data_IF_295138321912
#
_entry.id   IF_295138321912
#
_cell.length_a   1.000
_cell.length_b   1.000
_cell.length_c   1.000
_cell.angle_alpha   90.00
_cell.angle_beta   90.00
_cell.angle_gamma   90.00
#
_symmetry.space_group_name_H-M   'P 1'
#
loop_
_entity.id
_entity.type
_entity.pdbx_description
1 polymer ?
#
# COMPACT_ATOMS: atom_id res chain seq x y z
N UNK A 1 -19.09 16.10 12.99
CA UNK A 1 -19.72 15.04 12.33
C UNK A 1 -18.03 15.24 11.83
N UNK A 2 -17.83 13.78 11.93
CA UNK A 2 -16.43 12.87 10.95
C UNK A 2 -16.89 13.21 9.80
N UNK A 3 -15.63 13.58 8.79
CA UNK A 3 -16.04 13.36 7.12
C UNK A 3 -16.45 12.03 7.01
N UNK A 4 -17.08 11.56 6.15
CA UNK A 4 -17.05 10.71 5.45
C UNK A 4 -16.12 10.64 4.02
N UNK A 5 -15.54 9.48 4.33
CA UNK A 5 -15.18 8.64 3.24
C UNK A 5 -15.65 9.00 1.99
N UNK A 6 -14.92 9.40 0.80
CA UNK A 6 -15.43 9.26 -0.58
C UNK A 6 -15.44 7.75 -1.20
N UNK A 7 -15.96 7.38 -1.61
CA UNK A 7 -16.05 5.48 -2.44
C UNK A 7 -15.51 6.05 -3.67
N UNK A 8 -14.30 5.38 -4.48
CA UNK A 8 -14.03 5.53 -5.95
C UNK A 8 -13.89 3.86 -6.22
N UNK A 9 -14.25 3.71 -7.23
CA UNK A 9 -14.41 2.64 -8.38
C UNK A 9 -13.74 2.78 -9.42
N UNK A 10 -13.05 1.61 -9.74
CA UNK A 10 -11.59 1.54 -10.58
C UNK A 10 -11.56 -0.08 -11.35
N UNK A 11 -11.54 0.34 -12.77
CA UNK A 11 -11.43 -1.40 -13.14
C UNK A 11 -9.88 -1.32 -13.87
N UNK A 12 -9.55 -2.53 -13.61
CA UNK A 12 -7.64 -2.51 -14.29
C UNK A 12 -7.85 -3.50 -14.83
N UNK A 13 -7.30 -3.36 -15.95
CA UNK A 13 -6.76 -4.49 -16.57
C UNK A 13 -5.64 -4.32 -16.86
N UNK A 14 -4.78 -5.36 -16.35
CA UNK A 14 -3.47 -5.24 -16.17
C UNK A 14 -2.50 -6.39 -17.08
N UNK A 15 -1.42 -6.30 -17.94
CA UNK A 15 -0.70 -6.76 -18.50
C UNK A 15 0.87 -6.93 -18.22
N UNK A 16 1.25 -7.50 -17.26
CA UNK A 16 2.12 -7.30 -16.58
C UNK A 16 3.62 -8.27 -17.22
N UNK A 17 3.99 -8.27 -18.30
CA UNK A 17 5.40 -9.26 -19.01
C UNK A 17 5.76 -9.98 -18.04
N UNK A 18 6.81 -8.75 -16.98
CA UNK A 18 7.73 -9.37 -15.76
C UNK A 18 7.51 -10.66 -15.16
N UNK A 19 5.86 -10.44 -14.55
CA UNK A 19 5.63 -11.21 -13.84
C UNK A 19 4.20 -12.24 -14.63
N UNK A 20 4.70 -12.46 -15.91
CA UNK A 20 3.27 -12.74 -16.84
C UNK A 20 1.85 -12.48 -15.97
N UNK A 21 1.82 -11.57 -15.72
CA UNK A 21 0.66 -11.38 -15.07
C UNK A 21 -0.41 -10.81 -15.50
N UNK A 22 -1.92 -11.52 -16.20
CA UNK A 22 -2.93 -10.84 -17.46
C UNK A 22 -4.53 -11.06 -16.48
N UNK A 23 -4.89 -9.91 -15.92
CA UNK A 23 -5.59 -10.08 -15.26
C UNK A 23 -6.72 -8.77 -15.06
N UNK A 24 -7.91 -9.07 -14.78
CA UNK A 24 -8.73 -7.75 -15.05
C UNK A 24 -9.43 -7.83 -12.99
N UNK A 25 -9.55 -6.18 -12.76
CA UNK A 25 -9.68 -6.30 -11.40
C UNK A 25 -10.53 -5.08 -11.33
N UNK A 26 -12.02 -5.56 -10.85
CA UNK A 26 -12.80 -4.54 -10.36
C UNK A 26 -12.91 -4.00 -8.65
N UNK A 27 -12.23 -2.76 -8.58
CA UNK A 27 -11.52 -2.32 -7.33
C UNK A 27 -12.54 -1.40 -6.67
N UNK A 28 -12.36 -1.45 -5.13
CA UNK A 28 -13.72 -0.55 -4.66
C UNK A 28 -12.64 0.48 -3.73
N UNK A 29 -12.43 1.64 -3.46
CA UNK A 29 -11.35 2.22 -2.77
C UNK A 29 -12.15 3.36 -1.76
N UNK A 30 -12.20 3.00 -0.38
CA UNK A 30 -12.58 3.70 0.25
C UNK A 30 -11.30 5.08 0.60
N UNK A 31 -11.57 6.38 0.38
CA UNK A 31 -10.55 7.62 0.28
C UNK A 31 -10.99 7.80 1.93
N UNK A 32 -9.96 7.91 2.43
CA UNK A 32 -9.95 9.05 4.24
C UNK A 32 -10.34 10.30 3.52
N UNK A 33 -10.61 11.38 4.31
CA UNK A 33 -11.17 12.72 3.72
C UNK A 33 -9.70 13.35 4.35
N UNK A 34 -8.75 13.05 4.83
CA UNK A 34 -7.14 13.30 5.00
C UNK A 34 -6.58 12.52 4.17
N UNK A 35 -6.91 11.96 2.83
CA UNK A 35 -6.07 11.18 1.79
C UNK A 35 -6.22 12.18 0.68
N UNK A 36 -5.43 12.19 0.11
CA UNK A 36 -5.21 13.17 -0.68
C UNK A 36 -5.51 12.39 -2.42
N UNK A 37 -5.88 12.40 -3.55
CA UNK A 37 -6.24 12.21 -4.85
C UNK A 37 -5.29 11.48 -5.28
N UNK A 38 -3.73 11.85 -5.15
CA UNK A 38 -2.14 11.69 -5.27
C UNK A 38 -1.72 10.21 -4.73
N UNK A 39 -2.34 10.16 -3.74
CA UNK A 39 -1.94 9.55 -2.86
C UNK A 39 -2.79 8.05 -3.08
N UNK A 40 -4.21 8.47 -3.18
CA UNK A 40 -5.47 7.22 -3.40
C UNK A 40 -4.83 6.73 -4.75
N UNK A 41 -4.27 7.75 -5.50
CA UNK A 41 -3.42 6.60 -6.90
C UNK A 41 -2.63 6.15 -7.21
N UNK A 42 -1.17 6.59 -5.97
CA UNK A 42 -0.70 5.92 -5.61
C UNK A 42 -0.94 4.69 -4.59
N UNK A 43 -1.78 4.81 -4.38
CA UNK A 43 -2.18 3.09 -3.42
C UNK A 43 -2.58 2.58 -5.20
N UNK A 44 -3.57 2.93 -5.99
CA UNK A 44 -4.05 2.18 -6.83
C UNK A 44 -2.85 1.76 -8.18
N UNK A 45 -1.79 2.53 -7.91
CA UNK A 45 -0.95 2.28 -8.66
C UNK A 45 0.22 1.13 -7.98
N UNK A 46 0.28 0.85 -6.21
CA UNK A 46 0.69 -0.21 -5.73
C UNK A 46 0.07 -1.20 -6.00
N UNK A 47 -1.14 -1.67 -5.83
CA UNK A 47 -2.16 -2.50 -6.73
C UNK A 47 -1.90 -3.07 -7.74
N UNK A 48 -1.26 -2.23 -8.22
CA UNK A 48 -1.12 -2.78 -10.15
C UNK A 48 0.19 -3.09 -9.99
N UNK A 49 1.32 -2.62 -9.32
CA UNK A 49 2.46 -3.07 -9.07
C UNK A 49 2.32 -4.97 -8.89
N UNK A 50 1.68 -4.97 -7.55
CA UNK A 50 1.90 -5.96 -6.92
C UNK A 50 0.11 -6.98 -7.25
N UNK A 51 -0.45 -6.89 -8.29
CA UNK A 51 -1.39 -7.29 -8.27
C UNK A 51 -1.82 -8.72 -8.11
N UNK A 52 -2.32 -9.33 -7.42
CA UNK A 52 -2.61 -10.44 -7.01
C UNK A 52 -4.75 -10.87 -7.07
N UNK A 53 -5.29 -11.61 -6.77
CA UNK A 53 -6.42 -11.98 -6.61
C UNK A 53 -7.01 -11.94 -4.86
N UNK A 54 -5.67 -12.04 -4.13
CA UNK A 54 -5.99 -11.84 -2.82
C UNK A 54 -5.40 -10.40 -1.92
N UNK A 55 -4.94 -9.65 -3.10
CA UNK A 55 -4.17 -8.19 -2.21
C UNK A 55 -5.78 -7.76 -2.14
N UNK A 56 -5.49 -6.70 -1.16
CA UNK A 56 -6.94 -6.12 -0.54
C UNK A 56 -6.03 -5.01 -0.07
N UNK A 57 -7.10 -3.36 -0.03
CA UNK A 57 -6.48 -2.05 0.52
C UNK A 57 -7.07 -2.30 1.91
N UNK A 58 -6.28 -2.09 3.07
CA UNK A 58 -6.17 -2.20 4.14
C UNK A 58 -6.63 -0.60 4.55
N UNK A 59 -6.76 -0.59 6.14
CA UNK A 59 -7.29 1.02 6.30
C UNK A 59 -5.99 2.31 6.33
N UNK A 60 -5.34 1.66 6.79
CA UNK A 60 -3.59 2.29 6.41
C UNK A 60 -3.67 3.84 7.30
N UNK A 61 -3.85 5.06 6.38
CA UNK A 61 -4.05 6.05 7.54
C UNK A 61 -5.11 6.38 8.53
N UNK A 62 -6.24 5.40 8.57
CA UNK A 62 -7.47 5.32 9.50
C UNK A 62 -6.74 4.42 10.52
N UNK A 63 -5.65 3.60 10.48
CA UNK A 63 -5.18 2.40 11.15
C UNK A 63 -4.29 2.12 11.03
N UNK A 64 -3.51 2.16 12.40
CA UNK A 64 -2.20 2.03 12.58
C UNK A 64 -1.63 0.75 13.08
N UNK A 65 -2.59 -0.23 12.83
CA UNK A 65 -2.32 -1.64 12.55
C UNK A 65 -2.53 -2.68 11.54
N UNK A 66 -3.20 -1.85 10.54
CA UNK A 66 -3.00 -1.96 8.79
C UNK A 66 -2.52 -1.55 8.19
N UNK A 67 -1.79 -1.94 7.25
CA UNK A 67 -1.54 -1.45 5.98
C UNK A 67 -2.28 -0.62 5.29
N UNK A 68 -1.47 0.34 4.00
CA UNK A 68 -1.99 0.69 2.95
C UNK A 68 -2.73 -0.55 2.33
N UNK A 69 -2.01 -1.54 2.18
CA UNK A 69 -2.36 -2.82 0.82
C UNK A 69 -1.56 -4.13 1.89
N UNK A 70 -2.50 -5.04 1.59
CA UNK A 70 -1.85 -6.45 2.00
C UNK A 70 -2.29 -7.50 1.23
N UNK A 71 -1.44 -8.97 0.94
CA UNK A 71 -1.84 -10.51 0.66
C UNK A 71 -1.60 -10.86 1.95
N UNK A 72 -2.79 -11.78 2.36
CA UNK A 72 -2.40 -12.81 3.90
C UNK A 72 -2.61 -14.04 2.74
N UNK A 73 -2.34 -14.91 3.88
CA UNK A 73 -2.36 -16.17 3.38
C UNK A 73 -3.62 -16.75 3.99
N UNK A 74 -3.98 -18.34 3.40
CA UNK A 74 -5.32 -18.75 4.22
C UNK A 74 -5.34 -18.83 5.41
N UNK A 75 -4.56 -18.55 6.59
CA UNK A 75 -4.47 -18.66 8.51
C UNK A 75 -4.97 -17.01 8.51
N UNK A 76 -4.54 -16.43 7.50
CA UNK A 76 -5.02 -15.12 7.82
C UNK A 76 -3.69 -13.87 8.24
N UNK A 77 -2.63 -14.59 7.99
CA UNK A 77 -1.20 -13.94 8.30
C UNK A 77 -0.36 -13.10 6.93
N UNK A 78 0.15 -11.92 7.28
CA UNK A 78 0.25 -11.07 5.97
C UNK A 78 1.59 -11.80 5.02
N UNK A 79 1.56 -12.43 3.92
CA UNK A 79 2.31 -12.41 3.13
C UNK A 79 3.19 -11.49 2.18
N UNK A 80 2.33 -10.48 1.94
CA UNK A 80 3.00 -9.19 1.88
C UNK A 80 2.29 -7.84 2.34
N UNK A 81 3.17 -6.71 2.44
CA UNK A 81 2.49 -5.83 3.72
C UNK A 81 2.93 -4.67 2.82
N UNK A 82 2.37 -3.54 2.43
CA UNK A 82 2.70 -2.47 1.72
C UNK A 82 2.09 -1.52 2.23
N UNK A 83 3.44 -0.42 3.13
CA UNK A 83 2.54 0.87 3.05
C UNK A 83 3.26 2.06 1.67
N UNK A 84 2.77 3.14 2.12
CA UNK A 84 3.25 4.45 1.17
C UNK A 84 4.06 5.56 1.84
N UNK A 85 4.40 5.63 1.03
CA UNK A 85 4.91 7.83 1.75
C UNK A 85 6.55 7.42 2.47
N UNK A 86 6.01 7.68 3.69
CA UNK A 86 8.19 7.73 4.06
C UNK A 86 7.10 7.33 6.03
N UNK A 87 7.20 5.82 6.19
CA UNK A 87 7.06 5.58 7.50
C UNK A 87 8.28 5.85 8.32
N UNK A 88 7.62 5.59 9.70
CA UNK A 88 8.89 5.73 10.40
C UNK A 88 10.01 4.45 10.56
N UNK A 89 10.71 4.61 11.26
CA UNK A 89 11.54 3.24 11.69
C UNK A 89 10.88 2.31 12.39
N UNK A 90 10.00 2.82 13.68
CA UNK A 90 8.83 1.51 14.13
C UNK A 90 8.11 1.21 13.35
N UNK A 91 7.21 1.94 12.30
CA UNK A 91 6.38 1.08 11.32
C UNK A 91 6.50 0.05 10.69
N UNK A 92 8.30 0.41 9.96
CA UNK A 92 8.95 -0.19 8.80
C UNK A 92 9.48 -1.31 9.65
N UNK A 93 9.76 -1.66 11.33
CA UNK A 93 10.26 -2.69 11.74
C UNK A 93 8.93 -3.89 12.31
N UNK A 94 7.77 -3.09 12.17
CA UNK A 94 6.44 -3.68 12.36
C UNK A 94 6.15 -4.47 11.60
N UNK A 95 6.32 -3.66 9.92
CA UNK A 95 5.86 -4.81 8.73
C UNK A 95 7.09 -5.79 8.65
N UNK A 96 8.17 -5.45 8.69
CA UNK A 96 9.09 -6.87 8.47
C UNK A 96 8.99 -7.56 9.58
N UNK A 97 8.44 -7.40 10.65
CA UNK A 97 8.09 -8.31 11.51
C UNK A 97 7.12 -9.40 11.42
N UNK A 98 6.10 -8.89 11.34
CA UNK A 98 4.44 -9.08 10.95
C UNK A 98 4.07 -9.50 9.64
N UNK A 99 5.46 -9.52 8.83
CA UNK A 99 4.47 -9.78 7.31
C UNK A 99 5.81 -10.67 6.53
N UNK A 100 5.44 -11.43 5.68
CA UNK A 100 6.62 -12.22 5.28
C UNK A 100 7.71 -11.30 4.19
N UNK A 101 6.62 -10.21 3.40
CA UNK A 101 7.91 -9.45 2.47
C UNK A 101 6.69 -8.00 2.87
N UNK A 102 7.69 -6.94 2.98
CA UNK A 102 7.53 -5.38 3.46
C UNK A 102 8.17 -4.47 2.62
N UNK A 103 6.95 -3.94 1.94
CA UNK A 103 7.19 -2.88 0.78
C UNK A 103 7.02 -1.92 1.28
N UNK A 104 7.92 -0.65 0.94
CA UNK A 104 7.66 0.27 1.42
C UNK A 104 7.64 1.22 -0.02
N UNK A 105 6.43 2.57 -0.61
CA UNK A 105 6.44 3.07 -1.93
C UNK A 105 6.66 4.60 -1.54
N UNK A 106 7.50 5.00 -1.56
CA UNK A 106 7.95 6.61 -1.15
C UNK A 106 7.63 7.39 -2.32
N UNK A 107 6.49 8.50 -2.12
CA UNK A 107 6.08 9.67 -3.49
C UNK A 107 6.55 10.70 -3.12
N UNK A 108 7.21 11.13 -2.16
CA UNK A 108 7.33 12.59 -1.88
C UNK A 108 8.66 13.63 -2.25
N UNK A 109 8.72 12.86 -3.45
CA UNK A 109 10.33 13.41 -4.59
C UNK A 109 11.32 13.75 -2.95
N UNK A 110 11.85 14.98 -2.95
CA UNK A 110 13.13 15.45 -2.06
C UNK A 110 12.66 14.76 -0.71
N UNK A 111 11.61 14.70 0.01
CA UNK A 111 10.77 14.31 0.97
C UNK A 111 11.32 12.74 1.39
N UNK A 112 10.98 12.07 0.56
CA UNK A 112 11.57 10.90 0.30
C UNK A 112 12.89 10.56 0.27
N UNK A 113 13.96 11.45 -0.44
CA UNK A 113 15.33 11.28 -0.37
C UNK A 113 15.62 11.29 0.74
N UNK A 114 15.18 12.44 1.63
CA UNK A 114 15.63 12.99 2.95
C UNK A 114 15.24 11.70 4.22
N UNK A 115 14.14 11.22 3.74
CA UNK A 115 13.89 10.52 4.24
C UNK A 115 14.76 8.78 4.27
N UNK A 116 14.75 8.66 2.99
CA UNK A 116 16.04 7.41 2.52
C UNK A 116 17.25 7.77 3.34
N UNK A 117 17.99 8.70 3.15
CA UNK A 117 19.43 9.37 3.49
C UNK A 117 18.98 9.46 5.47
N UNK A 118 18.15 9.56 5.72
CA UNK A 118 18.09 9.18 7.33
C UNK A 118 18.43 8.05 7.81
N UNK A 119 17.14 7.09 7.34
CA UNK A 119 16.58 5.67 7.59
C UNK A 119 17.72 4.59 6.90
N UNK A 120 18.46 4.66 5.92
CA UNK A 120 18.91 3.79 5.23
C UNK A 120 20.05 2.97 5.76
N UNK A 121 20.36 3.78 7.02
CA UNK A 121 21.81 2.82 7.79
C UNK A 121 21.32 1.94 8.98
N UNK A 122 20.09 2.22 8.82
CA UNK A 122 19.03 1.56 10.02
C UNK A 122 18.32 0.63 9.88
N UNK A 123 17.94 0.32 7.76
CA UNK A 123 16.93 -0.18 7.37
C UNK A 123 17.91 -1.19 6.34
#
# INVERSE_FOLDING_TARGET
MALTATVRRAELQISDMDRGYYANHSLTLAQHPSETDERLMVRLLAFALFADDRLEFGRGLSNEDEPDLWRRDYTGDPDLWIDLGQPDESRVRKACNRSREAVVIGYGGQATETWWKKQANAL
#
